data_IF_148668993096
#
_entry.id   IF_148668993096
#
_cell.length_a   1.000
_cell.length_b   1.000
_cell.length_c   1.000
_cell.angle_alpha   90.00
_cell.angle_beta   90.00
_cell.angle_gamma   90.00
#
_symmetry.space_group_name_H-M   'P 1'
#
loop_
_entity.id
_entity.type
_entity.pdbx_description
1 polymer ?
#
# COMPACT_ATOMS: atom_id res chain seq x y z
N UNK A 1 15.28 -2.16 11.70
CA UNK A 1 16.06 -1.70 10.05
C UNK A 1 15.65 -3.11 9.52
N UNK A 2 15.85 -3.95 9.86
CA UNK A 2 15.79 -5.64 9.49
C UNK A 2 14.01 -5.69 8.75
N UNK A 3 13.20 -5.44 9.87
CA UNK A 3 11.72 -4.97 9.20
C UNK A 3 11.33 -4.59 7.99
N UNK A 4 11.70 -3.14 7.79
CA UNK A 4 11.84 -2.72 7.15
C UNK A 4 11.95 -3.39 5.63
N UNK A 5 13.46 -3.81 5.86
CA UNK A 5 13.66 -4.23 4.67
C UNK A 5 12.68 -5.78 3.69
N UNK A 6 12.15 -6.12 4.90
CA UNK A 6 11.57 -7.47 4.94
C UNK A 6 10.17 -6.86 4.59
N UNK A 7 9.40 -5.84 4.82
CA UNK A 7 8.17 -5.48 4.02
C UNK A 7 8.49 -4.95 3.05
N UNK A 8 9.65 -4.16 2.47
CA UNK A 8 10.04 -3.80 1.14
C UNK A 8 10.25 -4.49 0.00
N UNK A 9 10.65 -5.87 0.76
CA UNK A 9 10.75 -6.93 -0.44
C UNK A 9 9.62 -7.89 -0.32
N UNK A 10 8.41 -7.63 0.48
CA UNK A 10 7.34 -8.05 0.31
C UNK A 10 6.36 -7.30 -0.84
N UNK A 11 6.20 -6.08 -0.26
CA UNK A 11 5.27 -5.28 -0.57
C UNK A 11 5.18 -4.64 -2.12
N UNK A 12 6.98 -4.70 -2.84
CA UNK A 12 7.20 -4.50 -4.25
C UNK A 12 6.83 -4.83 -5.31
N UNK A 13 6.86 -6.53 -5.19
CA UNK A 13 6.91 -7.30 -6.04
C UNK A 13 4.69 -7.13 -6.22
N UNK A 14 4.49 -6.87 -5.25
CA UNK A 14 2.73 -7.13 -5.29
C UNK A 14 2.29 -5.43 -6.19
N UNK A 15 3.06 -3.75 -5.39
CA UNK A 15 2.58 -2.97 -5.78
C UNK A 15 3.06 -2.65 -7.70
N UNK A 16 4.16 -3.68 -7.63
CA UNK A 16 4.94 -3.68 -9.47
C UNK A 16 4.03 -4.24 -10.17
N UNK A 17 3.05 -5.82 -9.63
CA UNK A 17 2.62 -6.32 -10.43
C UNK A 17 1.04 -5.76 -10.66
N UNK A 18 0.48 -4.91 -9.77
CA UNK A 18 -1.01 -3.99 -9.81
C UNK A 18 -0.94 -2.97 -10.73
N UNK A 19 0.54 -2.26 -10.55
CA UNK A 19 0.94 -1.45 -11.23
C UNK A 19 0.61 -1.46 -12.83
N UNK A 20 1.92 -2.51 -13.05
CA UNK A 20 2.01 -3.11 -14.20
C UNK A 20 0.76 -4.03 -15.15
N UNK A 21 -0.20 -4.55 -14.17
CA UNK A 21 -1.70 -4.80 -14.72
C UNK A 21 -2.09 -4.02 -15.29
N UNK A 22 -2.34 -2.71 -14.21
CA UNK A 22 -3.14 -1.19 -14.95
C UNK A 22 -2.62 -0.73 -16.10
N UNK A 23 -1.01 -0.25 -16.03
CA UNK A 23 -0.81 -0.03 -17.30
C UNK A 23 -0.72 -0.78 -18.34
N UNK A 24 -0.55 -1.68 -18.37
CA UNK A 24 -0.80 -3.15 -19.89
C UNK A 24 -1.99 -2.78 -20.33
N UNK A 25 -3.29 -2.37 -19.47
CA UNK A 25 -5.01 -2.18 -20.61
C UNK A 25 -4.89 -1.19 -20.71
N UNK A 26 -4.25 -0.07 -20.64
CA UNK A 26 -4.76 1.60 -21.42
C UNK A 26 -3.32 2.37 -22.16
N UNK A 27 -2.12 1.45 -21.84
CA UNK A 27 -0.67 2.34 -22.63
C UNK A 27 -0.42 2.49 -23.92
N UNK A 28 -1.67 1.24 -24.22
CA UNK A 28 -0.96 0.79 -26.03
C UNK A 28 -1.92 2.15 -26.71
N UNK A 29 -3.44 2.91 -25.92
CA UNK A 29 -4.12 3.47 -26.61
C UNK A 29 -3.84 4.31 -26.18
N UNK A 30 -3.13 4.98 -25.01
CA UNK A 30 -2.44 6.29 -24.62
C UNK A 30 -1.65 6.98 -25.59
N UNK A 31 -0.29 5.72 -25.40
CA UNK A 31 0.82 6.38 -26.26
C UNK A 31 0.46 6.76 -27.31
N UNK A 32 -0.11 5.76 -28.16
CA UNK A 32 -0.83 5.88 -29.79
C UNK A 32 -1.37 6.91 -30.04
N UNK A 33 -2.32 7.65 -29.30
CA UNK A 33 -2.91 8.69 -29.19
C UNK A 33 -1.66 9.94 -28.84
N UNK A 34 -1.10 9.66 -28.08
CA UNK A 34 -0.34 11.05 -27.72
C UNK A 34 1.01 10.93 -28.39
N UNK A 35 1.57 10.34 -28.96
CA UNK A 35 2.66 10.24 -30.36
C UNK A 35 1.86 10.67 -31.85
N UNK A 36 0.45 10.42 -31.91
CA UNK A 36 -0.60 10.75 -32.96
C UNK A 36 -0.64 12.28 -32.89
N UNK A 37 -0.24 12.94 -31.57
CA UNK A 37 -0.93 14.34 -31.29
C UNK A 37 0.60 14.73 -31.68
N UNK A 38 1.80 14.48 -31.73
CA UNK A 38 3.24 15.26 -31.69
C UNK A 38 3.72 14.74 -30.34
N UNK A 39 3.37 14.53 -29.53
CA UNK A 39 4.20 14.29 -28.26
C UNK A 39 5.37 13.45 -28.02
N UNK A 40 6.47 14.46 -27.65
CA UNK A 40 7.58 13.67 -27.48
C UNK A 40 7.67 12.49 -26.57
N UNK A 41 8.95 11.58 -26.51
CA UNK A 41 8.70 10.51 -25.05
C UNK A 41 8.55 10.89 -24.12
N UNK A 42 8.95 11.93 -23.61
CA UNK A 42 8.68 12.27 -22.22
C UNK A 42 7.45 13.05 -22.10
N UNK A 43 6.90 13.70 -23.05
CA UNK A 43 5.81 13.93 -22.91
C UNK A 43 4.67 13.10 -22.63
N UNK A 44 4.63 12.14 -23.61
CA UNK A 44 3.47 10.81 -24.00
C UNK A 44 3.89 9.91 -22.35
N UNK A 45 4.90 9.60 -21.60
CA UNK A 45 5.19 8.89 -20.46
C UNK A 45 4.19 9.70 -19.30
N UNK A 46 4.50 11.13 -19.26
CA UNK A 46 4.00 12.43 -18.03
C UNK A 46 2.49 12.11 -18.38
N UNK A 47 1.85 11.95 -19.84
CA UNK A 47 0.35 12.15 -19.79
C UNK A 47 0.02 10.57 -19.77
N UNK A 48 0.20 9.18 -20.13
CA UNK A 48 0.36 8.32 -19.17
C UNK A 48 0.20 8.11 -17.70
N UNK A 49 0.86 8.77 -17.07
CA UNK A 49 1.11 8.37 -15.74
C UNK A 49 0.43 9.50 -14.94
N UNK A 50 -0.15 10.41 -16.00
CA UNK A 50 -1.06 11.47 -15.34
C UNK A 50 -2.73 10.68 -15.80
N UNK A 51 -3.08 9.89 -16.55
CA UNK A 51 -4.10 9.04 -16.70
C UNK A 51 -4.46 7.93 -15.78
N UNK A 52 -3.19 7.54 -15.54
CA UNK A 52 -3.47 6.18 -14.40
C UNK A 52 -3.79 6.64 -13.01
N UNK A 53 -3.18 7.76 -12.59
CA UNK A 53 -3.20 8.28 -11.77
C UNK A 53 -4.24 7.42 -10.32
N UNK A 54 -5.12 7.26 -10.77
CA UNK A 54 -6.03 6.50 -10.30
C UNK A 54 -5.78 5.52 -9.72
N UNK A 55 -5.29 4.40 -10.70
CA UNK A 55 -5.25 2.95 -10.31
C UNK A 55 -3.64 2.94 -10.00
N UNK A 56 -3.00 4.06 -9.61
CA UNK A 56 -1.97 3.77 -9.08
C UNK A 56 -1.97 4.14 -7.61
N UNK A 57 -3.18 5.18 -7.67
CA UNK A 57 -3.29 5.65 -5.97
C UNK A 57 -3.94 4.34 -5.16
N UNK A 58 -4.87 3.53 -6.13
CA UNK A 58 -5.33 2.08 -5.85
C UNK A 58 -4.31 0.90 -5.59
N UNK A 59 -3.41 1.02 -6.39
CA UNK A 59 -2.21 -0.10 -6.43
C UNK A 59 -1.48 0.25 -4.98
N UNK A 60 -1.13 1.07 -4.78
CA UNK A 60 -0.18 2.37 -3.66
C UNK A 60 -0.87 1.50 -2.08
N UNK A 61 -2.30 2.10 -2.31
CA UNK A 61 -3.12 1.82 -0.88
C UNK A 61 -3.43 0.02 -0.95
N UNK A 62 -3.45 -0.51 -2.12
CA UNK A 62 -3.80 -2.44 -1.67
C UNK A 62 -2.23 -2.44 -1.00
N UNK A 63 -0.93 -2.07 -1.58
CA UNK A 63 0.32 -2.49 -0.95
C UNK A 63 0.24 -1.98 0.26
N UNK A 64 0.10 -0.12 0.61
CA UNK A 64 -0.40 -0.45 2.04
C UNK A 64 -1.06 -1.13 3.00
N UNK A 65 -2.06 -1.35 2.39
CA UNK A 65 -2.99 -2.44 3.37
C UNK A 65 -2.41 -3.76 3.92
N UNK A 66 -1.19 -4.53 3.23
CA UNK A 66 -1.02 -5.55 2.57
C UNK A 66 0.15 -5.07 4.34
N UNK A 67 0.85 -4.09 3.66
CA UNK A 67 2.43 -3.80 4.78
C UNK A 67 1.73 -4.05 6.35
N UNK A 68 0.59 -2.91 6.57
CA UNK A 68 -0.12 -2.55 7.53
C UNK A 68 -0.21 -3.90 8.60
N UNK A 69 -1.17 -4.86 7.59
CA UNK A 69 -1.44 -6.22 7.92
C UNK A 69 -0.59 -7.21 8.62
N UNK A 70 0.83 -7.05 7.78
CA UNK A 70 2.03 -8.27 7.83
C UNK A 70 2.46 -8.09 9.12
N UNK A 71 2.00 -9.49 9.85
CA UNK A 71 2.60 -10.10 11.11
C UNK A 71 4.13 -11.13 11.52
N UNK A 72 3.75 -11.98 10.11
CA UNK A 72 5.08 -13.09 10.15
C UNK A 72 6.18 -12.62 10.46
N UNK A 73 5.86 -11.27 9.28
CA UNK A 73 7.74 -10.38 8.64
C UNK A 73 8.43 -9.89 10.13
N UNK A 74 7.32 -9.68 10.50
CA UNK A 74 7.73 -8.33 11.70
C UNK A 74 8.13 -9.28 13.24
N UNK A 75 7.91 -10.36 13.19
CA UNK A 75 7.73 -11.14 14.05
C UNK A 75 9.05 -12.20 13.90
N UNK A 76 9.54 -12.62 12.77
CA UNK A 76 10.46 -13.18 12.56
C UNK A 76 11.56 -12.79 12.24
N UNK A 77 11.63 -11.09 11.61
CA UNK A 77 12.73 -10.17 11.98
C UNK A 77 12.70 -9.29 12.62
N UNK A 78 11.76 -9.11 13.28
CA UNK A 78 12.12 -7.90 14.56
C UNK A 78 11.92 -8.48 16.10
N UNK A 79 11.14 -9.87 15.97
CA UNK A 79 11.79 -10.92 17.51
C UNK A 79 10.68 -10.23 18.21
N UNK A 80 9.69 -9.04 18.34
CA UNK A 80 8.39 -9.00 18.43
C UNK A 80 9.06 -8.00 19.91
N UNK A 81 10.08 -7.31 19.95
CA UNK A 81 10.95 -6.85 21.53
C UNK A 81 9.91 -5.43 21.69
N UNK A 82 9.76 -5.36 23.36
CA UNK A 82 8.81 -4.65 23.73
C UNK A 82 10.10 -2.84 23.44
N UNK A 83 9.26 -2.06 22.76
CA UNK A 83 10.34 -1.02 22.63
C UNK A 83 11.15 -0.71 21.57
N UNK A 84 10.92 -1.93 20.93
CA UNK A 84 12.25 -1.87 20.04
C UNK A 84 11.67 -2.44 18.69
N UNK A 85 10.64 -3.55 18.63
CA UNK A 85 10.37 -3.77 17.35
C UNK A 85 9.25 -4.08 17.32
N UNK A 86 8.47 -4.42 18.33
CA UNK A 86 7.05 -4.93 18.60
C UNK A 86 6.11 -3.63 17.59
N UNK A 87 5.78 -4.12 16.41
CA UNK A 87 4.46 -3.16 16.20
C UNK A 87 3.15 -3.50 16.12
N UNK A 88 1.58 -2.90 16.19
CA UNK A 88 0.49 -3.07 16.51
C UNK A 88 0.08 -4.42 16.23
N UNK A 89 0.48 -4.85 15.49
CA UNK A 89 -0.20 -6.15 14.76
C UNK A 89 0.54 -7.52 15.68
N UNK A 90 1.87 -7.21 15.44
CA UNK A 90 3.05 -8.00 16.97
C UNK A 90 2.01 -8.01 17.71
N UNK A 91 1.71 -7.04 18.83
CA UNK A 91 1.33 -6.96 19.59
C UNK A 91 -0.42 -7.34 19.76
N UNK A 92 -1.18 -7.56 18.82
CA UNK A 92 -2.42 -8.13 18.70
C UNK A 92 -2.40 -9.58 18.75
N UNK A 93 -1.03 -9.99 17.90
CA UNK A 93 -0.92 -11.68 18.18
C UNK A 93 -0.26 -11.95 19.36
N UNK A 94 0.14 -11.68 20.62
CA UNK A 94 1.27 -11.83 21.79
C UNK A 94 0.12 -11.92 22.41
N UNK A 95 -0.93 -10.62 22.43
CA UNK A 95 -2.11 -10.56 23.25
C UNK A 95 -2.53 -11.54 23.08
N UNK A 96 -3.11 -12.03 22.17
CA UNK A 96 -4.02 -13.03 22.05
C UNK A 96 -3.33 -14.60 22.42
N UNK A 97 -2.12 -14.61 21.93
CA UNK A 97 -1.27 -16.01 22.22
C UNK A 97 -1.45 -16.03 23.79
N UNK A 98 -1.62 -14.83 24.59
CA UNK A 98 -1.16 -15.30 25.93
C UNK A 98 -2.84 -14.92 27.02
N UNK A 99 -3.75 -14.77 26.02
CA UNK A 99 -5.35 -15.13 26.40
C UNK A 99 -6.24 -13.67 26.52
N UNK A 100 -5.06 -12.49 26.38
CA UNK A 100 -5.30 -11.21 27.05
C UNK A 100 -6.20 -10.47 25.54
N UNK A 101 -7.53 -11.09 25.46
CA UNK A 101 -8.35 -11.10 24.16
C UNK A 101 -9.01 -9.56 24.10
N UNK A 102 -9.51 -9.21 25.71
CA UNK A 102 -9.92 -7.92 25.34
C UNK A 102 -9.21 -6.52 25.18
N UNK A 103 -7.53 -6.94 25.42
CA UNK A 103 -6.57 -5.94 24.75
C UNK A 103 -6.31 -6.34 23.40
N UNK A 104 -6.29 -7.60 23.18
CA UNK A 104 -5.78 -8.12 21.57
C UNK A 104 -7.08 -6.97 20.36
N UNK A 105 -8.44 -7.48 21.14
CA UNK A 105 -9.63 -6.71 20.38
C UNK A 105 -9.80 -5.06 20.35
N UNK A 106 -8.86 -4.43 21.37
CA UNK A 106 -8.97 -2.84 21.44
C UNK A 106 -7.70 -2.24 20.30
N UNK A 107 -6.57 -3.08 20.81
CA UNK A 107 -5.50 -2.51 19.54
C UNK A 107 -5.93 -2.82 18.40
N UNK A 108 -6.23 -3.86 17.77
CA UNK A 108 -6.97 -4.13 16.50
C UNK A 108 -7.81 -3.47 16.46
N UNK A 109 -9.38 -2.68 17.08
CA UNK A 109 -10.39 -1.72 16.74
C UNK A 109 -9.48 -0.45 16.30
N UNK A 110 -8.67 -0.01 17.39
CA UNK A 110 -7.74 1.06 17.03
C UNK A 110 -6.76 0.78 15.43
N UNK A 111 -6.29 -0.28 15.27
CA UNK A 111 -5.70 -0.38 13.77
C UNK A 111 -6.34 0.11 12.64
N UNK A 112 -7.92 -0.85 12.98
CA UNK A 112 -8.98 -0.93 12.03
C UNK A 112 -9.24 0.63 11.80
N UNK A 113 -9.17 1.38 12.52
CA UNK A 113 -9.96 3.20 12.34
C UNK A 113 -8.66 4.00 11.99
N UNK A 114 -7.39 3.89 11.93
CA UNK A 114 -6.28 4.04 11.67
C UNK A 114 -6.15 3.45 10.10
N UNK A 115 -6.41 2.41 9.74
CA UNK A 115 -6.48 1.88 8.50
C UNK A 115 -7.10 2.81 7.79
N UNK A 116 -8.94 2.70 8.30
CA UNK A 116 -9.94 3.01 7.68
C UNK A 116 -10.10 4.64 7.42
N UNK A 117 -8.99 5.50 8.18
CA UNK A 117 -8.97 6.91 8.26
C UNK A 117 -7.88 7.16 6.90
N UNK A 118 -6.83 6.51 6.91
CA UNK A 118 -6.05 6.92 6.00
C UNK A 118 -6.24 6.62 4.48
N UNK A 119 -7.09 5.02 4.66
CA UNK A 119 -7.56 5.40 3.34
C UNK A 119 -9.15 5.57 2.34
N UNK A 120 -9.62 6.25 3.54
CA UNK A 120 -10.90 7.21 3.44
C UNK A 120 -10.15 8.66 2.98
N UNK A 121 -9.32 9.39 4.05
CA UNK A 121 -8.30 10.27 3.66
C UNK A 121 -7.71 10.75 1.77
N UNK A 122 -7.15 9.19 1.60
CA UNK A 122 -6.49 9.38 0.32
C UNK A 122 -7.91 9.16 -0.74
N UNK A 123 -8.55 8.16 -0.47
CA UNK A 123 -9.56 7.98 -1.44
C UNK A 123 -10.43 9.12 -1.89
N UNK A 124 -10.97 10.40 -0.49
CA UNK A 124 -11.18 11.77 -0.47
C UNK A 124 -10.23 12.52 -1.74
N UNK A 125 -8.82 12.62 -1.35
CA UNK A 125 -8.01 13.61 -2.20
C UNK A 125 -8.22 13.06 -3.25
N UNK A 126 -8.02 11.54 -4.03
CA UNK A 126 -8.18 11.33 -5.03
C UNK A 126 -9.78 11.61 -5.85
N UNK A 127 -10.63 11.85 -5.19
CA UNK A 127 -11.48 11.93 -6.15
C UNK A 127 -11.87 13.48 -5.94
N UNK A 128 -11.24 14.30 -5.43
CA UNK A 128 -11.30 15.58 -5.57
C UNK A 128 -10.15 15.99 -6.82
N UNK A 129 -8.87 15.29 -6.63
CA UNK A 129 -8.09 15.21 -8.06
C UNK A 129 -8.84 15.47 -9.70
N UNK A 130 -9.63 14.18 -9.37
CA UNK A 130 -11.03 14.33 -11.02
C UNK A 130 -11.49 15.34 -11.44
N UNK A 131 -11.78 15.88 -10.12
CA UNK A 131 -12.63 16.95 -10.72
C UNK A 131 -12.27 18.42 -11.31
#
# INVERSE_FOLDING_TARGET
>A
SAIIIGQFILACPIITAMVFSTAQGNNKHILKTAYGLGANHYQAIKTLLWEIKTPLLAALMAGFGRVIGEVGISMILGGNIYRVTRTMTTAIALETSKGEFSLALALGFVLLLIALTINGCVQYFSYQAEK
#
